data_IF_026609965111
#
_entry.id   IF_026609965111
#
_cell.length_a   1.000
_cell.length_b   1.000
_cell.length_c   1.000
_cell.angle_alpha   90.00
_cell.angle_beta   90.00
_cell.angle_gamma   90.00
#
_symmetry.space_group_name_H-M   'P 1'
#
loop_
_entity.id
_entity.type
_entity.pdbx_description
1 polymer ?
#
# COMPACT_ATOMS: atom_id res chain seq x y z
N UNK A 1 8.34 -20.19 -12.64
CA UNK A 1 8.33 -19.18 -11.18
C UNK A 1 9.08 -17.82 -11.83
N UNK A 2 8.06 -16.91 -11.02
CA UNK A 2 8.88 -15.42 -11.00
C UNK A 2 9.58 -15.03 -10.25
N UNK A 3 10.25 -14.28 -9.83
CA UNK A 3 11.32 -14.14 -8.83
C UNK A 3 11.18 -12.70 -8.79
N UNK A 4 11.58 -11.60 -7.68
CA UNK A 4 12.03 -10.29 -7.34
C UNK A 4 13.94 -10.43 -7.78
N UNK A 5 14.27 -9.45 -8.47
CA UNK A 5 15.44 -9.22 -8.71
C UNK A 5 15.74 -7.90 -7.52
N UNK A 6 15.49 -7.20 -7.43
CA UNK A 6 15.57 -6.06 -7.30
C UNK A 6 14.24 -5.09 -7.00
N UNK A 7 15.14 -4.31 -5.40
CA UNK A 7 13.86 -3.41 -5.13
C UNK A 7 14.13 -2.06 -5.90
N UNK A 8 13.24 -1.57 -7.10
CA UNK A 8 13.65 -0.42 -8.04
C UNK A 8 13.72 1.28 -7.52
N UNK A 9 12.11 1.23 -7.60
CA UNK A 9 11.61 2.37 -6.63
C UNK A 9 10.39 2.82 -5.46
N UNK A 10 11.20 3.43 -4.82
CA UNK A 10 9.78 3.81 -3.81
C UNK A 10 9.18 4.85 -4.28
N UNK A 11 7.51 4.66 -3.43
CA UNK A 11 6.98 6.01 -3.80
C UNK A 11 6.45 6.00 -6.06
N UNK A 12 6.60 4.96 -6.36
CA UNK A 12 6.24 5.36 -7.73
C UNK A 12 4.92 6.54 -7.97
N UNK A 13 5.07 7.36 -9.41
CA UNK A 13 3.41 7.93 -9.28
C UNK A 13 2.58 6.78 -10.15
N UNK A 14 1.66 7.30 -9.88
CA UNK A 14 0.10 6.72 -10.34
C UNK A 14 0.39 6.17 -11.82
N UNK A 15 1.16 7.30 -12.73
CA UNK A 15 1.36 7.21 -14.04
C UNK A 15 2.25 6.18 -14.41
N UNK A 16 3.15 5.99 -13.43
CA UNK A 16 4.27 5.21 -14.04
C UNK A 16 3.53 3.68 -13.45
N UNK A 17 3.06 3.67 -12.34
CA UNK A 17 2.32 2.07 -11.99
C UNK A 17 1.04 1.82 -13.28
N UNK A 18 0.33 2.85 -13.52
CA UNK A 18 -1.05 2.70 -14.39
C UNK A 18 -0.83 2.87 -15.70
N UNK A 19 -1.43 2.04 -17.04
CA UNK A 19 -1.41 2.27 -18.39
C UNK A 19 -1.79 3.27 -18.06
N UNK A 20 -3.20 3.80 -18.42
CA UNK A 20 -4.77 4.56 -18.97
C UNK A 20 -4.46 4.81 -17.43
N UNK A 21 -4.37 5.50 -16.48
CA UNK A 21 -4.74 6.07 -15.26
C UNK A 21 -6.27 7.07 -15.54
N UNK A 22 -7.17 6.41 -14.52
CA UNK A 22 -8.65 7.27 -14.71
C UNK A 22 -8.43 8.38 -13.55
N UNK A 23 -8.67 9.51 -13.68
CA UNK A 23 -9.01 10.70 -12.52
C UNK A 23 -9.27 10.65 -11.42
N UNK A 24 -9.72 9.36 -10.94
CA UNK A 24 -10.09 8.70 -9.40
C UNK A 24 -8.78 7.74 -8.90
N UNK A 25 -7.90 7.16 -9.79
CA UNK A 25 -6.94 6.61 -9.48
C UNK A 25 -6.35 6.94 -8.03
N UNK A 26 -5.95 8.16 -8.02
CA UNK A 26 -4.85 9.33 -7.33
C UNK A 26 -6.17 9.62 -5.74
N UNK A 27 -7.18 8.97 -6.15
CA UNK A 27 -7.97 9.11 -4.66
C UNK A 27 -8.06 8.04 -4.31
N UNK A 28 -7.66 6.95 -4.45
CA UNK A 28 -7.82 5.56 -4.00
C UNK A 28 -6.78 4.94 -3.74
N UNK A 29 -5.77 5.21 -4.79
CA UNK A 29 -4.68 3.75 -4.74
C UNK A 29 -3.54 4.78 -4.51
N UNK A 30 -2.41 3.91 -3.80
CA UNK A 30 -1.55 4.52 -3.73
C UNK A 30 -0.26 3.42 -3.97
N UNK A 31 0.49 3.74 -4.79
CA UNK A 31 1.49 3.33 -5.13
C UNK A 31 3.04 3.29 -4.29
N UNK A 32 3.43 2.19 -3.81
CA UNK A 32 4.07 2.19 -2.66
C UNK A 32 5.24 1.64 -3.22
N UNK A 33 5.66 0.35 -3.77
CA UNK A 33 7.18 0.06 -4.40
C UNK A 33 6.86 -0.52 -5.74
N UNK A 34 7.93 -0.32 -6.80
CA UNK A 34 8.17 -0.70 -7.94
C UNK A 34 9.10 -1.97 -7.55
N UNK A 35 9.46 -3.37 -7.97
CA UNK A 35 10.31 -4.30 -8.01
C UNK A 35 10.56 -4.72 -9.58
N UNK A 36 11.56 -4.91 -9.76
CA UNK A 36 12.27 -5.94 -11.29
C UNK A 36 12.05 -6.99 -10.79
N UNK A 37 10.92 -7.48 -11.41
CA UNK A 37 11.08 -8.99 -11.60
C UNK A 37 11.94 -10.13 -12.81
N UNK A 38 12.21 -11.25 -12.60
CA UNK A 38 12.58 -12.35 -13.56
C UNK A 38 11.68 -13.40 -13.92
N UNK A 39 11.10 -13.50 -15.03
CA UNK A 39 10.86 -15.11 -15.26
C UNK A 39 11.54 -16.17 -15.41
N UNK A 40 10.88 -17.23 -16.36
CA UNK A 40 11.95 -18.44 -16.17
C UNK A 40 13.03 -18.36 -17.42
N UNK A 41 12.44 -17.65 -18.36
CA UNK A 41 13.10 -17.22 -19.75
C UNK A 41 13.76 -15.87 -19.16
N UNK A 42 14.49 -15.58 -17.98
CA UNK A 42 15.15 -14.59 -17.78
C UNK A 42 15.17 -13.18 -18.42
N UNK A 43 13.74 -13.21 -18.60
CA UNK A 43 12.68 -11.53 -19.21
C UNK A 43 12.86 -11.22 -17.90
N UNK A 44 13.28 -9.50 -17.84
CA UNK A 44 13.14 -8.32 -17.24
C UNK A 44 11.80 -8.33 -17.20
N UNK A 45 10.80 -7.89 -16.09
CA UNK A 45 9.72 -6.66 -16.13
C UNK A 45 9.89 -6.10 -14.82
N UNK A 46 8.39 -5.20 -14.23
CA UNK A 46 8.23 -5.00 -13.48
C UNK A 46 7.09 -5.22 -12.55
N UNK A 47 7.01 -4.82 -11.37
CA UNK A 47 5.94 -5.20 -10.11
C UNK A 47 5.84 -4.48 -9.86
N UNK A 48 4.83 -3.92 -9.20
CA UNK A 48 4.37 -3.00 -7.72
C UNK A 48 3.56 -2.99 -6.68
N UNK A 49 3.75 -2.96 -5.49
CA UNK A 49 2.73 -2.94 -4.55
C UNK A 49 2.43 -1.84 -4.89
N UNK A 50 0.75 -1.84 -4.46
CA UNK A 50 -0.15 -0.75 -4.16
C UNK A 50 -0.95 -0.97 -3.47
N UNK A 51 -1.42 -0.22 -2.75
CA UNK A 51 -2.36 -0.09 -1.25
C UNK A 51 -3.36 0.72 -1.96
N UNK A 52 -4.61 0.50 -1.32
CA UNK A 52 -5.53 1.23 -1.30
C UNK A 52 -6.69 1.96 -0.14
N UNK A 53 -7.15 2.99 -0.17
CA UNK A 53 -8.02 3.45 0.88
C UNK A 53 -9.25 2.51 0.71
N UNK A 54 -9.50 2.19 1.98
CA UNK A 54 -10.25 1.51 3.20
C UNK A 54 -9.94 -0.11 2.85
N UNK A 55 -8.60 0.05 2.53
CA UNK A 55 -7.95 -1.33 2.47
C UNK A 55 -8.24 -1.82 4.32
N UNK A 56 -9.13 -2.63 4.36
CA UNK A 56 -9.16 -3.19 6.02
C UNK A 56 -10.83 -2.75 6.20
N UNK A 57 -11.66 -2.27 5.62
CA UNK A 57 -13.09 -1.44 6.42
C UNK A 57 -13.49 -2.73 6.51
N UNK A 58 -13.64 -2.95 7.26
CA UNK A 58 -14.16 -4.63 7.22
C UNK A 58 -15.62 -4.54 7.19
N UNK A 59 -16.46 -3.36 7.55
CA UNK A 59 -17.60 -2.38 7.50
C UNK A 59 -18.56 -2.49 6.13
N UNK A 60 -17.68 -2.59 5.04
CA UNK A 60 -18.14 -2.61 3.89
C UNK A 60 -17.73 -3.71 2.49
N UNK A 61 -18.65 -5.00 2.83
CA UNK A 61 -18.00 -6.37 1.93
C UNK A 61 -18.88 -6.35 1.17
N UNK A 62 -17.94 -6.74 -0.03
CA UNK A 62 -18.13 -6.77 -1.32
C UNK A 62 -17.72 -8.26 -2.04
N UNK A 63 -18.74 -8.46 -2.51
CA UNK A 63 -18.44 -10.17 -2.99
C UNK A 63 -17.65 -9.77 -4.65
N UNK A 64 -17.35 -8.70 -4.80
CA UNK A 64 -16.22 -8.35 -5.84
C UNK A 64 -15.08 -9.29 -6.01
N UNK A 65 -14.69 -9.69 -7.21
CA UNK A 65 -13.83 -10.19 -7.88
C UNK A 65 -12.43 -9.77 -8.56
N UNK A 66 -12.58 -8.74 -8.40
CA UNK A 66 -11.74 -7.19 -9.23
C UNK A 66 -10.65 -6.58 -8.12
N UNK A 67 -11.92 -6.43 -7.28
CA UNK A 67 -11.00 -5.75 -5.99
C UNK A 67 -12.47 -5.57 -4.78
N UNK A 68 -11.74 -5.68 -3.47
CA UNK A 68 -11.98 -5.26 -2.37
C UNK A 68 -11.39 -5.06 -1.06
N UNK A 69 -11.98 -4.88 0.21
CA UNK A 69 -10.98 -4.62 1.17
C UNK A 69 -9.89 -5.47 1.19
N UNK A 70 -9.79 -6.43 1.30
CA UNK A 70 -8.67 -7.68 1.22
C UNK A 70 -7.67 -7.45 -0.13
N UNK A 71 -8.18 -6.91 -1.20
CA UNK A 71 -7.25 -7.33 -2.26
C UNK A 71 -7.40 -6.43 -3.36
N UNK A 72 -6.98 -6.35 -4.40
CA UNK A 72 -6.43 -5.64 -5.68
C UNK A 72 -6.19 -6.35 -6.81
N UNK A 73 -7.39 -6.80 -7.97
CA UNK A 73 -6.45 -7.04 -9.00
C UNK A 73 -5.87 -6.62 -10.08
N UNK A 74 -5.54 -6.43 -10.55
CA UNK A 74 -4.62 -5.60 -11.91
C UNK A 74 -4.87 -6.53 -13.10
N UNK A 75 -4.79 -6.43 -14.21
CA UNK A 75 -4.11 -7.00 -15.46
C UNK A 75 -3.00 -5.95 -15.92
N UNK A 76 -1.98 -7.07 -15.64
CA UNK A 76 -0.40 -6.29 -16.00
C UNK A 76 -0.15 -6.26 -18.21
N UNK A 77 -0.12 -4.89 -18.05
CA UNK A 77 0.16 -5.07 -19.53
C UNK A 77 1.72 -3.94 -19.17
N UNK A 78 2.63 -5.03 -19.79
CA UNK A 78 4.16 -4.79 -20.03
C UNK A 78 5.14 -4.23 -18.56
N UNK A 79 5.14 -3.30 -18.42
CA UNK A 79 5.94 -3.07 -17.02
C UNK A 79 4.81 -1.79 -16.20
N UNK A 80 3.35 -2.17 -16.45
CA UNK A 80 2.17 -1.11 -16.08
C UNK A 80 1.08 -1.92 -15.68
N UNK A 81 0.05 -1.41 -15.07
CA UNK A 81 -1.31 -2.16 -14.38
C UNK A 81 -2.26 -1.52 -15.75
N UNK A 82 -3.44 -1.89 -15.31
CA UNK A 82 -4.47 -1.62 -15.99
C UNK A 82 -5.23 -2.09 -14.83
N UNK A 83 -6.63 -0.93 -14.71
CA UNK A 83 -8.13 -1.44 -13.20
C UNK A 83 -9.05 -0.98 -13.93
N UNK A 84 -9.89 -1.87 -14.57
CA UNK A 84 -11.49 -1.54 -15.17
C UNK A 84 -12.21 -1.94 -14.03
N UNK A 85 -12.04 -2.16 -12.88
CA UNK A 85 -13.13 -2.36 -11.92
C UNK A 85 -14.24 -1.16 -11.34
N UNK A 86 -15.26 -0.97 -11.13
CA UNK A 86 -15.78 -0.22 -10.67
C UNK A 86 -15.55 0.28 -9.20
N UNK A 87 -15.88 1.68 -8.50
CA UNK A 87 -15.58 1.91 -7.30
C UNK A 87 -16.90 2.40 -6.75
N UNK A 88 -18.13 1.98 -7.04
CA UNK A 88 -19.38 2.58 -6.54
C UNK A 88 -19.69 1.63 -5.47
N UNK A 89 -18.57 0.99 -4.84
CA UNK A 89 -19.05 0.12 -3.75
C UNK A 89 -18.30 0.92 -2.70
N UNK A 90 -17.40 1.33 -2.75
CA UNK A 90 -16.37 1.98 -1.56
C UNK A 90 -17.06 3.42 -0.95
N UNK A 91 -16.89 3.20 0.17
CA UNK A 91 -17.82 4.17 1.34
C UNK A 91 -17.12 5.62 0.53
N UNK A 92 -18.12 6.59 0.19
CA UNK A 92 -18.02 8.09 0.44
C UNK A 92 -17.01 8.17 -1.29
N UNK A 93 -16.95 7.19 -1.94
CA UNK A 93 -16.39 7.41 -2.77
C UNK A 93 -16.27 8.70 -3.86
N UNK A 94 -17.90 8.98 -3.88
CA UNK A 94 -17.98 10.24 -4.68
C UNK A 94 -17.84 11.51 -3.68
N UNK A 95 -17.31 11.61 -2.51
CA UNK A 95 -16.61 13.02 -2.09
C UNK A 95 -15.36 12.64 -1.78
N UNK A 96 -14.89 11.54 -2.62
CA UNK A 96 -12.87 12.02 -1.96
C UNK A 96 -12.35 12.27 -3.59
N UNK A 97 -13.05 12.99 -4.53
CA UNK A 97 -12.62 13.73 -5.29
C UNK A 97 -12.11 15.20 -4.40
N UNK A 98 -13.54 16.10 -3.43
CA UNK A 98 -13.28 16.85 -2.77
C UNK A 98 -12.55 16.51 -1.30
N UNK A 99 -12.50 15.34 -0.46
CA UNK A 99 -11.40 15.34 0.22
C UNK A 99 -10.08 15.14 -0.30
N UNK A 100 -10.02 14.77 -1.53
CA UNK A 100 -8.81 14.81 -2.14
C UNK A 100 -7.94 16.31 -2.03
N UNK A 101 -8.75 17.13 -2.48
CA UNK A 101 -8.64 18.15 -3.01
C UNK A 101 -8.69 18.87 -1.54
N UNK A 102 -9.09 18.98 -0.23
CA UNK A 102 -9.03 19.70 0.81
C UNK A 102 -7.47 19.19 1.61
N UNK A 103 -7.20 17.79 1.43
CA UNK A 103 -5.88 16.96 1.61
C UNK A 103 -5.23 17.68 0.72
N UNK A 104 -5.41 17.93 -0.77
CA UNK A 104 -3.46 18.86 -1.01
C UNK A 104 -3.79 20.25 -0.33
N UNK A 105 -4.78 21.30 -0.28
CA UNK A 105 -4.55 22.35 0.39
C UNK A 105 -4.25 22.47 1.72
N UNK A 106 -4.25 21.32 2.70
CA UNK A 106 -4.28 21.65 4.31
C UNK A 106 -2.13 20.85 4.17
N UNK A 107 -2.29 19.95 2.79
CA UNK A 107 -0.61 19.68 2.95
C UNK A 107 -0.19 21.19 2.21
N UNK A 108 -0.21 21.21 1.74
CA UNK A 108 0.53 22.72 0.90
C UNK A 108 0.25 23.42 2.00
N UNK A 109 -0.25 24.27 2.82
CA UNK A 109 -0.55 24.81 4.15
C UNK A 109 0.61 24.79 4.91
N UNK A 110 0.53 23.05 5.39
CA UNK A 110 1.36 22.77 6.37
C UNK A 110 2.49 22.26 6.23
N UNK A 111 2.91 22.09 5.07
CA UNK A 111 4.32 21.16 4.71
C UNK A 111 5.24 21.26 5.10
N UNK A 112 6.33 21.83 4.90
CA UNK A 112 7.42 22.42 6.20
C UNK A 112 7.18 22.10 7.23
N UNK A 113 6.21 22.21 8.00
CA UNK A 113 5.18 21.38 9.91
C UNK A 113 5.71 20.34 9.36
N UNK A 114 4.81 19.49 8.82
CA UNK A 114 4.41 17.71 8.58
C UNK A 114 5.76 17.46 8.19
N UNK A 115 6.88 18.05 7.74
CA UNK A 115 8.51 17.98 7.20
C UNK A 115 9.25 18.20 8.29
N UNK A 116 8.72 19.00 9.35
CA UNK A 116 10.19 19.12 10.07
C UNK A 116 10.05 18.29 11.40
N UNK A 117 11.33 17.52 11.36
CA UNK A 117 12.09 15.97 12.53
C UNK A 117 12.44 16.10 13.45
N UNK A 118 12.78 17.82 13.74
CA UNK A 118 13.58 17.66 15.01
C UNK A 118 12.28 17.97 16.29
N UNK A 119 11.16 18.39 15.92
CA UNK A 119 10.21 18.31 16.74
C UNK A 119 9.56 17.01 16.81
N UNK A 120 9.60 16.20 17.69
CA UNK A 120 8.35 14.96 18.13
C UNK A 120 7.06 16.02 18.68
N UNK A 121 5.98 16.34 17.74
CA UNK A 121 4.82 16.62 17.71
C UNK A 121 4.31 16.10 18.98
N UNK A 122 4.67 15.70 20.20
CA UNK A 122 5.04 15.07 21.47
C UNK A 122 4.07 16.21 22.43
N UNK A 123 2.79 16.55 21.67
CA UNK A 123 1.67 17.31 22.34
C UNK A 123 1.62 19.18 22.40
N UNK A 124 0.41 19.40 21.91
CA UNK A 124 -0.24 20.68 22.20
C UNK A 124 0.78 21.75 22.38
N UNK A 125 0.10 22.62 21.51
CA UNK A 125 -0.09 22.88 20.01
C UNK A 125 0.32 22.15 18.93
N UNK A 126 0.09 21.31 18.46
CA UNK A 126 -0.01 20.81 16.90
C UNK A 126 -0.47 21.25 15.73
N UNK A 127 0.18 21.68 14.72
CA UNK A 127 -1.47 21.67 13.59
C UNK A 127 -1.43 20.87 13.14
N UNK A 128 -1.30 19.68 12.95
CA UNK A 128 -1.98 18.59 12.90
C UNK A 128 -3.17 17.87 14.16
N UNK A 129 -2.86 18.12 15.24
CA UNK A 129 -3.77 17.60 15.97
C UNK A 129 -4.90 18.46 15.64
N UNK A 130 -4.40 20.07 15.40
CA UNK A 130 -5.84 21.18 15.34
C UNK A 130 -6.33 21.15 13.98
N UNK A 131 -6.02 19.97 13.20
CA UNK A 131 -6.38 19.98 11.86
C UNK A 131 -7.09 18.48 11.57
N UNK A 132 -6.47 17.28 12.70
CA UNK A 132 -7.05 16.13 12.44
C UNK A 132 -8.21 16.79 13.38
N UNK A 133 -8.55 17.21 14.82
CA UNK A 133 -9.94 18.06 15.36
C UNK A 133 -10.92 18.55 14.84
N UNK A 134 -10.61 19.04 13.49
CA UNK A 134 -11.22 19.72 12.37
C UNK A 134 -12.31 18.71 11.45
N UNK A 135 -11.49 17.70 11.33
CA UNK A 135 -11.89 16.78 10.37
C UNK A 135 -12.35 15.61 10.59
N UNK A 136 -12.14 15.18 12.33
CA UNK A 136 -13.32 14.20 13.31
C UNK A 136 -14.59 15.27 13.26
N UNK A 137 -14.51 16.62 13.60
CA UNK A 137 -16.16 17.36 13.56
C UNK A 137 -16.72 16.91 11.89
N UNK A 138 -16.34 16.67 10.91
CA UNK A 138 -16.74 17.04 9.93
C UNK A 138 -17.76 15.39 9.62
N UNK A 139 -16.37 14.24 10.08
CA UNK A 139 -16.66 12.79 10.10
C UNK A 139 -15.65 11.91 10.47
N UNK A 140 -16.51 10.47 11.18
CA UNK A 140 -14.61 10.18 11.18
C UNK A 140 -13.86 9.17 9.72
N UNK A 141 -15.30 9.08 9.19
CA UNK A 141 -14.33 8.55 7.87
C UNK A 141 -13.59 9.90 7.00
N UNK A 142 -14.10 11.22 7.26
CA UNK A 142 -13.66 12.25 6.36
C UNK A 142 -12.06 12.18 7.21
N UNK A 143 -11.81 11.91 8.52
CA UNK A 143 -10.17 12.06 9.21
C UNK A 143 -9.47 11.16 8.70
N UNK A 144 -9.63 9.81 8.69
CA UNK A 144 -9.33 8.65 8.06
C UNK A 144 -8.62 8.75 7.05
N UNK A 145 -9.64 9.33 6.08
CA UNK A 145 -9.14 9.76 4.57
C UNK A 145 -7.80 10.62 4.63
N UNK A 146 -8.02 11.72 5.72
CA UNK A 146 -6.77 12.57 5.72
C UNK A 146 -5.79 12.20 6.06
N UNK A 147 -5.70 11.47 7.02
CA UNK A 147 -4.60 10.62 7.87
C UNK A 147 -4.14 10.18 7.09
N UNK A 148 -4.79 9.03 6.27
CA UNK A 148 -4.16 8.16 5.38
C UNK A 148 -3.48 8.71 4.42
N UNK A 149 -4.03 9.66 3.93
CA UNK A 149 -3.75 10.63 2.67
C UNK A 149 -1.85 11.48 2.94
N UNK A 150 -2.14 12.38 4.23
CA UNK A 150 -1.27 13.26 5.00
C UNK A 150 -0.17 12.03 4.71
N UNK A 151 -0.28 11.27 5.77
CA UNK A 151 0.43 10.13 6.11
C UNK A 151 1.80 9.57 5.10
N UNK A 152 0.84 9.43 3.78
CA UNK A 152 1.62 8.71 2.69
C UNK A 152 2.37 9.63 2.31
N UNK A 153 2.51 10.66 1.83
CA UNK A 153 2.13 11.97 1.26
C UNK A 153 3.48 12.45 2.36
N UNK A 154 3.59 12.39 3.48
CA UNK A 154 4.51 12.72 3.86
C UNK A 154 5.99 12.00 4.35
N UNK A 155 5.53 10.33 4.63
CA UNK A 155 6.36 9.42 4.14
C UNK A 155 7.35 9.76 2.85
N UNK A 156 6.71 9.76 1.73
CA UNK A 156 7.09 10.15 0.03
C UNK A 156 8.30 10.96 0.21
N UNK A 157 7.57 12.13 0.89
CA UNK A 157 8.08 14.01 0.59
C UNK A 157 9.40 13.30 2.02
N UNK A 158 9.81 12.85 2.75
CA UNK A 158 10.50 12.65 3.69
C UNK A 158 11.75 11.34 2.95
N UNK A 159 11.51 10.53 2.56
CA UNK A 159 11.99 9.48 1.96
C UNK A 159 12.90 10.65 0.38
N UNK A 160 12.08 10.79 -0.08
CA UNK A 160 12.77 12.24 -1.24
C UNK A 160 13.90 12.98 -0.43
N UNK A 161 13.62 13.36 0.66
CA UNK A 161 14.66 14.46 1.41
C UNK A 161 15.65 13.92 1.85
N UNK A 162 15.30 12.78 2.59
CA UNK A 162 16.81 11.77 3.75
C UNK A 162 17.15 10.72 2.71
N UNK A 163 16.42 10.27 1.84
CA UNK A 163 16.77 8.53 1.57
C UNK A 163 16.53 7.76 2.60
N UNK A 164 16.21 8.28 3.82
CA UNK A 164 15.68 6.38 4.96
C UNK A 164 14.44 6.79 4.65
N UNK A 165 14.02 4.92 4.82
CA UNK A 165 12.58 5.05 5.08
C UNK A 165 11.99 5.28 6.32
N UNK A 166 11.30 6.21 6.93
CA UNK A 166 11.01 5.89 8.27
C UNK A 166 9.20 6.40 7.81
N UNK A 167 8.43 5.46 8.89
CA UNK A 167 6.65 5.89 8.79
C UNK A 167 6.12 6.99 8.77
N UNK A 168 5.13 7.70 7.74
CA UNK A 168 4.84 9.03 8.17
C UNK A 168 4.31 9.39 9.27
N UNK A 169 3.66 8.46 9.87
CA UNK A 169 3.08 8.69 11.54
C UNK A 169 4.24 9.09 12.26
N UNK A 170 5.21 8.92 12.39
CA UNK A 170 6.65 9.50 12.86
C UNK A 170 6.52 11.11 13.11
N UNK A 171 5.94 11.62 12.08
CA UNK A 171 5.79 12.94 11.60
C UNK A 171 4.68 13.32 11.90
N UNK A 172 3.46 12.80 12.11
CA UNK A 172 2.49 13.64 12.06
C UNK A 172 1.55 13.44 13.44
N UNK A 173 1.92 12.12 13.84
CA UNK A 173 1.46 11.66 15.09
C UNK A 173 2.57 11.04 16.47
N UNK A 174 3.44 10.76 15.87
CA UNK A 174 4.41 9.62 16.22
C UNK A 174 4.70 8.65 16.98
N UNK A 175 5.03 7.46 17.16
CA UNK A 175 5.81 7.02 18.56
C UNK A 175 7.01 5.69 18.10
N UNK A 176 7.25 6.10 16.93
CA UNK A 176 8.84 5.67 16.75
C UNK A 176 9.74 5.93 15.58
N UNK A 177 10.98 6.32 15.64
CA UNK A 177 11.30 7.34 14.20
C UNK A 177 13.02 6.30 13.96
N UNK A 178 12.74 5.28 14.12
CA UNK A 178 13.64 4.17 13.16
C UNK A 178 13.59 3.90 11.97
N UNK A 179 14.70 3.74 11.43
CA UNK A 179 14.91 3.68 9.55
C UNK A 179 13.64 2.28 9.77
N UNK A 180 13.26 1.77 8.80
CA UNK A 180 12.07 0.62 8.46
C UNK A 180 12.70 -0.30 7.46
N UNK A 181 12.76 -1.30 7.32
CA UNK A 181 12.60 -2.54 6.13
C UNK A 181 11.51 -1.39 5.04
N UNK A 182 12.19 -2.04 3.39
CA UNK A 182 11.75 -1.58 2.44
C UNK A 182 10.71 -2.26 1.79
N UNK A 183 11.18 -3.61 2.04
CA UNK A 183 10.55 -4.84 1.09
C UNK A 183 11.33 -5.93 1.74
N UNK A 184 10.60 -7.30 2.35
CA UNK A 184 10.78 -8.51 2.67
C UNK A 184 10.63 -9.57 1.61
N UNK A 185 11.65 -9.69 1.36
CA UNK A 185 11.44 -11.31 0.41
C UNK A 185 11.17 -12.50 1.45
N UNK A 186 10.29 -13.51 1.48
CA UNK A 186 10.45 -15.08 1.41
C UNK A 186 11.10 -15.45 0.38
N UNK A 187 11.57 -16.75 1.49
CA UNK A 187 13.23 -17.29 0.77
C UNK A 187 13.53 -17.89 -0.76
N UNK A 188 13.37 -17.21 -1.52
CA UNK A 188 14.29 -18.18 -2.40
C UNK A 188 15.51 -17.14 -2.46
N UNK A 189 15.74 -16.89 -1.90
CA UNK A 189 18.05 -16.52 -1.22
C UNK A 189 17.85 -17.35 -0.64
N UNK A 190 19.18 -18.04 -1.43
CA UNK A 190 19.91 -19.53 -1.71
C UNK A 190 21.22 -19.55 -0.59
N UNK A 191 20.23 -19.34 0.79
CA UNK A 191 21.31 -19.71 1.87
C UNK A 191 20.52 -20.65 2.83
N UNK A 192 20.77 -22.20 2.97
CA UNK A 192 20.07 -22.69 3.87
C UNK A 192 20.87 -22.53 5.47
N UNK A 193 20.10 -22.40 6.29
CA UNK A 193 20.56 -22.56 7.78
C UNK A 193 19.70 -21.89 8.74
N UNK A 194 18.69 -21.42 8.89
CA UNK A 194 17.94 -20.02 10.01
C UNK A 194 16.90 -20.69 9.70
N UNK A 195 15.78 -21.36 8.86
CA UNK A 195 13.99 -20.78 8.89
C UNK A 195 13.01 -22.14 9.09
N UNK A 196 13.05 -22.85 9.94
CA UNK A 196 12.02 -24.41 10.11
C UNK A 196 10.83 -22.76 10.49
N UNK A 197 11.05 -22.30 11.30
CA UNK A 197 10.07 -21.36 11.84
C UNK A 197 9.56 -19.85 10.74
N UNK A 198 10.12 -19.67 9.93
CA UNK A 198 9.97 -18.61 8.97
C UNK A 198 9.23 -19.23 7.43
N UNK A 199 9.38 -20.90 7.17
CA UNK A 199 8.34 -21.29 6.38
C UNK A 199 7.01 -21.56 6.79
N UNK A 200 7.22 -21.96 8.21
CA UNK A 200 5.74 -22.35 8.69
C UNK A 200 5.16 -21.39 9.15
N UNK A 201 5.66 -20.28 9.61
CA UNK A 201 4.88 -18.47 9.81
C UNK A 201 4.14 -18.68 8.57
N UNK A 202 5.31 -18.76 7.13
CA UNK A 202 4.73 -18.30 5.71
C UNK A 202 3.17 -19.34 5.18
N UNK A 203 3.98 -20.71 5.29
CA UNK A 203 2.69 -21.57 5.16
C UNK A 203 1.73 -21.25 5.88
N UNK A 204 1.42 -20.97 7.27
CA UNK A 204 0.02 -20.35 8.17
C UNK A 204 -0.27 -19.33 7.46
N UNK A 205 0.53 -17.99 6.62
CA UNK A 205 0.13 -17.18 6.22
C UNK A 205 -0.92 -17.29 4.98
N UNK A 206 0.43 -18.27 4.11
CA UNK A 206 -0.23 -18.22 3.07
C UNK A 206 -1.99 -18.77 2.65
N UNK A 207 -1.60 -20.35 3.41
CA UNK A 207 -3.08 -20.94 3.61
C UNK A 207 -3.99 -19.85 5.02
N UNK A 208 -3.91 -19.19 5.32
CA UNK A 208 -4.94 -17.72 5.74
C UNK A 208 -5.58 -17.12 4.68
N UNK A 209 -4.58 -16.36 3.89
CA UNK A 209 -4.39 -15.80 2.90
C UNK A 209 -5.98 -16.69 2.03
N UNK A 210 -5.01 -17.74 1.21
CA UNK A 210 -5.85 -18.75 0.36
C UNK A 210 -7.11 -19.44 1.03
N UNK A 211 -8.00 -19.48 2.27
CA UNK A 211 -8.79 -19.65 2.78
C UNK A 211 -9.57 -18.55 2.38
N UNK A 212 -9.10 -17.16 2.69
CA UNK A 212 -10.31 -16.27 2.73
C UNK A 212 -10.02 -15.97 0.96
N UNK A 213 -9.81 -16.27 0.21
CA UNK A 213 -9.45 -16.21 -1.28
C UNK A 213 -10.57 -17.25 -1.72
N UNK A 214 -10.72 -18.09 -1.24
CA UNK A 214 -12.02 -19.29 -1.57
C UNK A 214 -13.26 -18.60 -1.51
N UNK A 215 -13.42 -18.09 -0.66
CA UNK A 215 -14.69 -17.14 -0.58
C UNK A 215 -15.17 -16.18 -1.32
N UNK A 216 -14.02 -15.23 -2.45
CA UNK A 216 -14.15 -14.60 -3.08
C UNK A 216 -14.07 -15.30 -4.94
N UNK A 217 -14.14 -16.82 -4.91
CA UNK A 217 -13.44 -17.60 -6.60
C UNK A 217 -11.83 -17.68 -6.82
N UNK A 218 -11.14 -16.97 -5.87
CA UNK A 218 -9.59 -16.53 -6.30
C UNK A 218 -9.04 -17.78 -5.80
N UNK A 219 -7.86 -18.09 -6.89
CA UNK A 219 -7.46 -19.30 -6.11
C UNK A 219 -5.35 -18.39 -6.39
N UNK A 220 -4.98 -18.20 -5.41
CA UNK A 220 -3.32 -17.80 -5.25
C UNK A 220 -2.57 -19.17 -5.58
N UNK A 221 -2.80 -20.43 -5.38
CA UNK A 221 -2.09 -21.37 -5.33
C UNK A 221 -1.32 -21.94 -6.91
N UNK A 222 -1.96 -21.18 -8.04
CA UNK A 222 -1.36 -21.24 -9.34
C UNK A 222 -0.60 -19.69 -9.48
N UNK A 223 -0.59 -19.30 -8.20
CA UNK A 223 0.24 -17.73 -8.47
C UNK A 223 1.38 -17.94 -8.28
N UNK A 224 2.78 -17.04 -8.64
CA UNK A 224 4.17 -16.68 -8.15
C UNK A 224 3.95 -15.64 -6.96
N UNK A 225 4.05 -16.17 -5.40
CA UNK A 225 4.60 -15.07 -4.40
C UNK A 225 5.81 -14.28 -4.32
N UNK A 226 5.41 -12.93 -4.65
CA UNK A 226 6.55 -11.77 -5.14
C UNK A 226 7.15 -11.50 -3.98
N UNK A 227 6.66 -11.77 -2.50
CA UNK A 227 6.96 -11.10 -1.40
C UNK A 227 6.06 -10.05 -0.88
N UNK A 228 6.62 -9.33 0.52
CA UNK A 228 5.71 -8.33 1.16
C UNK A 228 6.02 -6.75 1.46
N UNK A 229 5.46 -6.01 1.77
CA UNK A 229 5.53 -4.72 2.35
C UNK A 229 5.21 -4.96 3.40
N UNK A 230 5.79 -3.86 4.78
CA UNK A 230 4.50 -4.03 5.68
C UNK A 230 3.38 -2.54 5.91
N UNK A 231 2.20 -2.58 5.61
CA UNK A 231 1.47 -1.81 5.01
C UNK A 231 1.41 -0.45 5.75
N UNK A 232 1.84 -0.09 7.01
CA UNK A 232 1.16 0.58 8.06
C UNK A 232 2.71 1.79 8.07
N UNK A 233 4.01 0.88 7.61
CA UNK A 233 5.45 1.64 6.87
C UNK A 233 5.01 2.45 6.15
N UNK A 234 3.77 2.46 5.10
CA UNK A 234 3.85 3.74 3.93
C UNK A 234 2.61 4.72 4.30
N UNK A 235 1.87 4.64 5.11
CA UNK A 235 0.83 4.89 5.36
C UNK A 235 -0.21 4.74 6.62
N UNK A 236 -0.51 5.41 7.08
CA UNK A 236 -1.54 5.56 8.33
C UNK A 236 -3.43 4.63 7.49
N UNK A 237 -3.39 3.82 8.89
CA UNK A 237 -4.98 2.86 8.49
C UNK A 237 -4.36 2.09 7.28
N UNK A 238 -3.38 1.59 6.91
CA UNK A 238 -2.96 0.39 5.94
C UNK A 238 -3.37 -0.84 6.83
N UNK A 239 -3.07 -2.10 5.46
CA UNK A 239 -2.74 -3.24 5.89
C UNK A 239 -1.59 -3.77 7.02
N UNK A 240 -1.61 -4.30 7.88
CA UNK A 240 -0.29 -4.92 8.70
C UNK A 240 0.50 -5.16 7.50
N UNK A 241 -0.08 -6.03 6.55
CA UNK A 241 0.89 -6.54 5.66
C UNK A 241 0.51 -6.02 4.19
N UNK A 242 1.19 -6.29 3.45
CA UNK A 242 0.41 -6.22 1.66
C UNK A 242 1.17 -7.14 0.61
N UNK A 243 0.93 -8.34 0.30
CA UNK A 243 1.23 -9.51 -0.09
C UNK A 243 1.02 -8.88 -1.59
N UNK A 244 1.88 -9.33 -2.46
CA UNK A 244 2.19 -9.42 -4.09
C UNK A 244 2.39 -10.89 -4.53
N UNK A 245 1.30 -11.30 -5.69
CA UNK A 245 1.03 -12.64 -5.82
C UNK A 245 1.11 -11.99 -7.84
N UNK A 246 1.68 -12.97 -8.39
CA UNK A 246 1.55 -12.94 -10.25
C UNK A 246 1.45 -14.05 -10.75
N UNK A 247 0.45 -13.91 -11.71
CA UNK A 247 0.57 -15.28 -12.81
C UNK A 247 1.53 -15.70 -13.18
N UNK A 248 1.53 -16.82 -13.62
CA UNK A 248 2.58 -17.62 -14.36
C UNK A 248 2.81 -17.17 -15.89
N UNK A 249 1.92 -16.25 -16.06
CA UNK A 249 1.81 -15.39 -17.94
C UNK A 249 2.43 -14.10 -18.04
N UNK A 250 2.76 -13.83 -16.25
CA UNK A 250 2.81 -12.29 -16.10
C UNK A 250 1.46 -11.47 -16.53
N UNK A 251 0.20 -11.78 -16.65
CA UNK A 251 -0.67 -10.90 -17.28
C UNK A 251 -1.95 -10.61 -15.92
N UNK A 252 -2.18 -11.24 -14.54
CA UNK A 252 -2.06 -11.19 -13.65
C UNK A 252 -1.72 -10.45 -12.20
N UNK A 253 -2.01 -9.43 -11.80
CA UNK A 253 -1.07 -9.38 -10.44
C UNK A 253 -2.25 -8.69 -9.37
N UNK A 254 -2.56 -9.54 -7.76
CA UNK A 254 -2.97 -9.21 -6.80
C UNK A 254 -2.08 -8.63 -5.81
N UNK A 255 -2.22 -7.21 -5.71
CA UNK A 255 -2.17 -7.04 -3.84
C UNK A 255 -3.54 -7.36 -3.25
N UNK A 256 -2.63 -8.20 -2.29
CA UNK A 256 -3.65 -8.87 -0.91
C UNK A 256 -2.83 -8.18 0.14
N UNK A 257 -3.89 -7.58 1.14
CA UNK A 257 -3.88 -7.06 2.65
C UNK A 257 -4.78 -8.03 3.45
N UNK A 258 -3.59 -7.77 4.61
CA UNK A 258 -3.90 -8.71 5.68
C UNK A 258 -3.61 -7.50 7.31
N UNK A 259 -4.41 -8.55 7.77
CA UNK A 259 -4.63 -7.75 9.43
C UNK A 259 -4.55 -8.19 10.10
N UNK A 260 -4.29 -8.33 11.48
CA UNK A 260 -4.36 -8.93 12.66
C UNK A 260 -4.85 -8.66 13.58
#
# INVERSE_FOLDING_TARGET
MIKVTKVEKLFPSIEEVFEVPKEWFKYVFFPLLTVEIENEQQQKSKAHFVSMYACGLAEYESERTDCNWFFVRFEKVGNKYRFDGEMDWLPNFSKLPQWYQNAKEDYAAHKDLYLNSEVKHSYDPSPYKDSLEKWEAISGDYATYMDTLLSYWVTRDKYQETGKFIAGNHYTQGYSGHEREIYELTPYDEDEETYEDLDEYLEYRLDTESYLCEEYDISLDDKDYLGYVIGYNYLQDSADTISLFISPDEKEVYNWFSFS
#
